data_IF_835905971282
#
_entry.id   IF_835905971282
#
_cell.length_a   1.000
_cell.length_b   1.000
_cell.length_c   1.000
_cell.angle_alpha   90.00
_cell.angle_beta   90.00
_cell.angle_gamma   90.00
#
_symmetry.space_group_name_H-M   'P 1'
#
loop_
_entity.id
_entity.type
_entity.pdbx_description
1 polymer ?
#
# COMPACT_ATOMS: atom_id res chain seq x y z
N UNK A 1 -75.27 -42.13 -31.20
CA UNK A 1 -74.28 -42.53 -30.53
C UNK A 1 -73.18 -41.33 -30.53
N UNK A 2 -73.29 -40.98 -29.11
CA UNK A 2 -72.30 -39.83 -28.66
C UNK A 2 -70.56 -40.56 -28.68
N UNK A 3 -69.93 -40.08 -29.76
CA UNK A 3 -68.34 -40.27 -29.13
C UNK A 3 -67.95 -39.73 -28.14
N UNK A 4 -67.81 -40.14 -26.63
CA UNK A 4 -67.25 -39.51 -25.17
C UNK A 4 -65.70 -39.53 -26.18
N UNK A 5 -64.82 -38.44 -25.82
CA UNK A 5 -63.46 -38.23 -26.14
C UNK A 5 -63.23 -37.90 -24.38
N UNK A 6 -62.57 -39.16 -24.49
CA UNK A 6 -61.60 -38.42 -22.40
C UNK A 6 -61.02 -37.44 -22.67
N UNK A 7 -61.61 -36.88 -21.62
CA UNK A 7 -60.56 -35.43 -21.08
C UNK A 7 -59.75 -35.56 -20.41
N UNK A 8 -58.86 -36.27 -20.26
CA UNK A 8 -57.69 -36.60 -19.92
C UNK A 8 -56.44 -36.23 -20.95
N UNK A 9 -56.92 -36.71 -22.15
CA UNK A 9 -55.98 -36.02 -23.20
C UNK A 9 -55.89 -34.66 -23.36
N UNK A 10 -56.52 -33.61 -22.96
CA UNK A 10 -56.88 -32.34 -23.20
C UNK A 10 -55.88 -31.67 -22.17
N UNK A 11 -55.45 -32.15 -20.95
CA UNK A 11 -55.04 -31.92 -19.68
C UNK A 11 -53.42 -32.04 -19.72
N UNK A 12 -52.89 -33.26 -20.79
CA UNK A 12 -51.58 -33.60 -20.55
C UNK A 12 -51.16 -32.85 -22.10
N UNK A 13 -51.49 -32.79 -22.63
CA UNK A 13 -50.77 -31.54 -24.11
C UNK A 13 -51.25 -30.13 -23.28
N UNK A 14 -51.53 -29.65 -22.79
CA UNK A 14 -51.28 -27.94 -22.31
C UNK A 14 -50.37 -27.78 -20.99
N UNK A 15 -50.15 -29.26 -19.94
CA UNK A 15 -49.21 -29.35 -18.79
C UNK A 15 -47.89 -29.67 -19.70
N UNK A 16 -47.38 -30.62 -20.78
CA UNK A 16 -46.77 -30.50 -21.89
C UNK A 16 -46.00 -28.93 -22.28
N UNK A 17 -47.22 -28.46 -22.86
CA UNK A 17 -47.34 -27.26 -23.52
C UNK A 17 -46.47 -25.81 -22.70
N UNK A 18 -47.07 -26.18 -20.83
CA UNK A 18 -46.62 -25.06 -20.19
C UNK A 18 -45.41 -25.48 -19.30
N UNK A 19 -45.01 -26.61 -19.53
CA UNK A 19 -43.84 -27.38 -19.16
C UNK A 19 -42.69 -27.07 -20.34
N UNK A 20 -42.85 -26.93 -21.60
CA UNK A 20 -42.20 -26.65 -22.56
C UNK A 20 -41.52 -25.16 -22.76
N UNK A 21 -42.71 -24.16 -22.62
CA UNK A 21 -42.73 -22.93 -22.26
C UNK A 21 -42.19 -21.87 -21.00
N UNK A 22 -41.89 -22.99 -20.18
CA UNK A 22 -41.29 -23.00 -19.03
C UNK A 22 -39.74 -23.13 -18.95
N UNK A 23 -39.10 -23.82 -19.84
CA UNK A 23 -37.53 -24.41 -20.63
C UNK A 23 -37.17 -23.22 -21.25
N UNK A 24 -37.82 -22.41 -21.72
CA UNK A 24 -37.58 -21.04 -22.45
C UNK A 24 -37.67 -19.80 -21.85
N UNK A 25 -37.41 -20.13 -20.14
CA UNK A 25 -37.86 -19.02 -19.25
C UNK A 25 -36.12 -18.29 -19.54
N UNK A 26 -36.00 -17.39 -20.67
CA UNK A 26 -35.04 -16.52 -20.74
C UNK A 26 -33.77 -16.23 -19.85
N UNK A 27 -33.00 -17.31 -20.19
CA UNK A 27 -31.77 -17.19 -20.04
C UNK A 27 -31.34 -16.09 -20.50
N UNK A 28 -30.81 -14.63 -19.73
CA UNK A 28 -30.59 -13.53 -20.14
C UNK A 28 -28.50 -14.24 -20.54
N UNK A 29 -28.61 -14.74 -21.59
CA UNK A 29 -27.44 -14.84 -22.12
C UNK A 29 -26.49 -13.00 -22.22
N UNK A 30 -25.79 -13.06 -20.85
CA UNK A 30 -25.06 -11.94 -20.47
C UNK A 30 -23.95 -12.07 -21.88
N UNK A 31 -23.74 -11.48 -23.23
CA UNK A 31 -22.77 -11.54 -23.22
C UNK A 31 -21.65 -11.14 -23.07
N UNK A 32 -20.47 -12.10 -23.16
CA UNK A 32 -19.21 -11.95 -23.28
C UNK A 32 -18.77 -10.24 -23.22
N UNK A 33 -18.54 -9.84 -21.73
CA UNK A 33 -18.36 -8.30 -21.87
C UNK A 33 -16.70 -7.85 -22.51
N UNK A 34 -16.71 -7.26 -23.95
CA UNK A 34 -15.57 -7.32 -24.54
C UNK A 34 -14.95 -6.20 -24.67
N UNK A 35 -13.80 -6.02 -23.90
CA UNK A 35 -13.30 -4.50 -23.62
C UNK A 35 -12.37 -4.27 -24.75
N UNK A 36 -12.44 -3.38 -25.75
CA UNK A 36 -11.97 -2.91 -26.39
C UNK A 36 -10.27 -2.70 -25.16
N UNK A 37 -9.17 -2.55 -25.91
CA UNK A 37 -7.91 -2.29 -25.12
C UNK A 37 -7.20 -1.47 -26.41
N UNK A 38 -6.26 -0.62 -25.79
CA UNK A 38 -5.64 0.40 -26.46
C UNK A 38 -4.11 0.57 -25.74
N UNK A 39 -3.16 1.39 -26.35
CA UNK A 39 -1.89 1.57 -25.35
C UNK A 39 -2.18 3.19 -24.89
N UNK A 40 -1.90 3.29 -23.97
CA UNK A 40 -1.30 4.95 -23.61
C UNK A 40 -0.83 5.37 -24.37
N UNK A 41 -1.29 6.74 -25.54
CA UNK A 41 -0.14 7.19 -26.45
C UNK A 41 0.78 8.05 -25.40
N UNK A 42 1.84 8.58 -25.40
CA UNK A 42 2.45 9.46 -24.29
C UNK A 42 3.23 10.27 -25.15
N UNK A 43 2.71 10.47 -26.35
CA UNK A 43 2.78 11.98 -27.29
C UNK A 43 4.37 12.35 -27.11
N UNK A 44 4.97 11.92 -26.84
CA UNK A 44 6.64 12.29 -27.00
C UNK A 44 6.38 13.00 -25.09
N UNK A 45 5.94 13.04 -24.15
CA UNK A 45 5.95 13.96 -23.17
C UNK A 45 6.58 13.16 -22.09
N UNK A 46 6.92 11.78 -21.99
CA UNK A 46 8.01 10.96 -21.46
C UNK A 46 7.64 9.57 -21.26
N UNK A 47 7.37 8.95 -20.32
CA UNK A 47 7.03 6.94 -20.49
C UNK A 47 6.82 7.06 -18.43
N UNK A 48 6.48 5.30 -18.28
CA UNK A 48 6.62 4.89 -17.21
C UNK A 48 7.44 3.62 -17.18
N UNK A 49 8.21 3.69 -17.40
CA UNK A 49 9.30 2.00 -18.47
C UNK A 49 9.49 1.65 -17.22
N UNK A 50 9.88 2.35 -15.95
CA UNK A 50 10.24 1.96 -14.34
C UNK A 50 9.34 1.23 -14.23
N UNK A 51 8.38 0.25 -14.66
CA UNK A 51 7.52 -0.72 -13.86
C UNK A 51 6.65 -0.22 -12.96
N UNK A 52 5.19 -0.37 -13.14
CA UNK A 52 3.99 0.62 -13.02
C UNK A 52 3.70 -0.46 -11.94
N UNK A 53 3.46 0.24 -10.66
CA UNK A 53 3.07 -1.14 -9.41
C UNK A 53 1.48 -0.58 -8.98
N UNK A 54 1.47 0.84 -9.11
CA UNK A 54 0.02 1.60 -8.49
C UNK A 54 -0.47 2.59 -9.48
N UNK A 55 -1.76 2.86 -9.64
CA UNK A 55 -2.02 4.23 -10.54
C UNK A 55 -3.61 4.38 -10.11
N UNK A 56 -4.06 5.69 -9.96
CA UNK A 56 -5.74 5.92 -9.73
C UNK A 56 -5.76 7.53 -9.97
N UNK A 57 -6.62 7.75 -10.70
CA UNK A 57 -7.19 9.06 -11.03
C UNK A 57 -7.50 9.60 -9.60
N UNK A 58 -7.07 10.70 -10.01
CA UNK A 58 -7.09 12.47 -8.71
C UNK A 58 -8.05 13.08 -9.37
N UNK A 59 -8.81 13.48 -7.93
CA UNK A 59 -10.14 14.88 -8.00
C UNK A 59 -9.34 15.59 -9.04
N UNK A 60 -8.60 15.94 -9.60
CA UNK A 60 -8.47 17.17 -10.72
C UNK A 60 -8.64 16.20 -12.01
N UNK A 61 -9.06 15.00 -12.17
CA UNK A 61 -9.07 14.10 -13.47
C UNK A 61 -7.36 13.70 -14.01
N UNK A 62 -6.57 13.97 -13.35
CA UNK A 62 -5.17 13.52 -13.63
C UNK A 62 -4.71 12.18 -13.33
N UNK A 63 -4.17 11.52 -14.19
CA UNK A 63 -3.66 10.13 -13.97
C UNK A 63 -2.32 9.53 -12.64
N UNK A 64 -2.31 9.50 -11.68
CA UNK A 64 -1.14 9.33 -11.05
C UNK A 64 -0.89 8.03 -10.74
N UNK A 65 0.61 7.94 -10.87
CA UNK A 65 1.60 6.85 -10.96
C UNK A 65 2.60 6.10 -10.51
N UNK A 66 2.46 5.49 -9.80
CA UNK A 66 3.89 5.25 -8.97
C UNK A 66 4.55 4.04 -10.05
N UNK A 67 5.92 4.24 -9.87
CA UNK A 67 6.91 3.63 -10.75
C UNK A 67 7.64 2.96 -9.18
N UNK A 68 7.74 1.53 -9.50
CA UNK A 68 8.50 0.89 -8.60
C UNK A 68 10.08 1.19 -8.10
N UNK A 69 10.60 1.84 -8.33
CA UNK A 69 11.97 2.90 -8.08
C UNK A 69 11.76 4.15 -7.31
N UNK A 70 9.83 4.25 -7.04
CA UNK A 70 9.95 5.21 -5.77
C UNK A 70 9.45 6.56 -7.13
N UNK A 71 9.55 6.98 -8.45
CA UNK A 71 9.14 8.14 -9.03
C UNK A 71 8.00 8.19 -9.27
N UNK A 72 6.97 9.31 -8.49
CA UNK A 72 5.83 9.21 -8.89
C UNK A 72 5.42 10.19 -9.88
N UNK A 73 4.88 9.48 -11.19
CA UNK A 73 4.28 10.49 -12.24
C UNK A 73 2.69 10.57 -11.90
N UNK A 74 2.51 12.07 -12.63
CA UNK A 74 1.52 13.08 -12.69
C UNK A 74 1.06 13.30 -14.00
N UNK A 75 -0.03 12.30 -14.71
CA UNK A 75 0.03 12.64 -16.21
C UNK A 75 -1.18 13.25 -16.62
N UNK A 76 -1.58 14.14 -17.21
CA UNK A 76 -2.56 15.08 -17.96
C UNK A 76 -2.61 14.38 -19.58
N UNK A 77 -4.06 13.31 -19.39
CA UNK A 77 -4.60 12.21 -20.31
C UNK A 77 -5.70 12.92 -20.82
N UNK A 78 -5.44 13.24 -22.16
CA UNK A 78 -6.74 13.60 -22.81
C UNK A 78 -7.62 12.39 -23.60
N UNK A 79 -8.91 12.89 -23.74
CA UNK A 79 -9.17 11.14 -24.27
C UNK A 79 -10.19 11.70 -25.73
N UNK A 80 -9.52 11.13 -26.56
CA UNK A 80 -10.18 11.41 -28.05
C UNK A 80 -11.22 10.46 -28.38
N UNK A 81 -11.69 9.24 -28.28
CA UNK A 81 -12.20 8.57 -28.19
C UNK A 81 -12.03 7.17 -27.16
N UNK A 82 -13.18 6.46 -27.32
CA UNK A 82 -12.96 5.32 -26.34
C UNK A 82 -11.63 4.31 -26.31
N UNK A 83 -10.97 4.43 -27.32
CA UNK A 83 -9.46 3.54 -27.17
C UNK A 83 -8.20 4.31 -27.53
N UNK A 84 -8.35 5.93 -27.42
CA UNK A 84 -7.70 6.77 -28.17
C UNK A 84 -7.41 7.77 -26.73
N UNK A 85 -6.67 7.75 -25.81
CA UNK A 85 -5.92 8.62 -25.26
C UNK A 85 -4.39 8.70 -24.92
N UNK A 86 -4.60 10.10 -25.28
CA UNK A 86 -3.30 10.81 -25.36
C UNK A 86 -2.45 11.69 -24.30
N UNK A 87 -1.44 11.24 -23.88
CA UNK A 87 -0.97 12.28 -22.51
C UNK A 87 -0.54 13.68 -23.22
N UNK A 88 -1.22 14.67 -22.79
CA UNK A 88 -0.51 16.15 -23.05
C UNK A 88 0.56 16.78 -22.30
N UNK A 89 0.49 16.13 -21.01
CA UNK A 89 1.56 16.78 -20.02
C UNK A 89 2.07 15.67 -19.10
N UNK A 90 3.06 15.35 -18.97
CA UNK A 90 3.70 14.34 -17.50
C UNK A 90 4.63 15.35 -16.68
N UNK A 91 4.49 15.55 -15.10
CA UNK A 91 5.33 15.57 -14.38
C UNK A 91 5.48 14.72 -13.58
N UNK A 92 7.07 14.81 -12.71
CA UNK A 92 7.62 13.55 -12.17
C UNK A 92 8.23 14.39 -11.08
N UNK A 93 7.72 13.26 -9.87
CA UNK A 93 8.07 13.53 -8.10
C UNK A 93 8.80 12.89 -7.40
N UNK A 94 9.90 13.12 -7.21
CA UNK A 94 11.13 12.34 -6.09
C UNK A 94 10.88 12.58 -5.06
N UNK A 95 9.92 12.71 -4.34
CA UNK A 95 10.61 12.67 -3.02
C UNK A 95 9.93 11.68 -2.23
N UNK A 96 9.64 10.40 -2.87
CA UNK A 96 10.03 9.45 -2.45
C UNK A 96 11.27 8.96 -2.98
N UNK A 97 12.10 9.04 -4.00
CA UNK A 97 13.48 8.78 -4.29
C UNK A 97 14.67 9.73 -2.99
N UNK A 98 14.27 10.59 -3.11
CA UNK A 98 14.82 11.82 -1.71
C UNK A 98 14.78 11.39 -0.31
N UNK A 99 14.07 10.18 -0.15
CA UNK A 99 14.29 9.73 1.33
C UNK A 99 15.59 8.78 1.16
N UNK A 100 16.69 9.24 2.15
CA UNK A 100 17.81 8.80 2.39
C UNK A 100 17.48 7.59 3.15
N UNK A 101 18.31 6.62 2.44
CA UNK A 101 18.18 4.88 2.70
C UNK A 101 18.99 4.45 3.39
N UNK A 102 18.31 3.21 4.65
CA UNK A 102 19.94 2.45 5.70
C UNK A 102 19.98 1.30 5.40
N UNK A 103 20.85 0.46 6.22
CA UNK A 103 21.15 -0.50 6.06
C UNK A 103 20.28 -1.30 7.73
N UNK A 104 19.95 -2.70 7.78
CA UNK A 104 19.93 -3.08 8.54
C UNK A 104 20.06 -3.15 10.49
N UNK A 105 21.23 -2.56 10.11
CA UNK A 105 21.92 -1.83 11.54
C UNK A 105 21.29 -0.87 11.86
N UNK A 106 21.01 0.04 10.98
CA UNK A 106 20.40 1.44 11.31
C UNK A 106 21.40 2.59 10.48
N UNK A 107 22.52 2.34 9.95
CA UNK A 107 23.59 2.67 9.68
C UNK A 107 23.17 3.42 7.94
N UNK A 108 23.41 4.56 7.64
CA UNK A 108 22.94 5.08 6.36
C UNK A 108 23.61 4.33 5.19
N UNK A 109 22.50 4.16 4.34
CA UNK A 109 22.60 3.77 2.97
C UNK A 109 22.61 4.84 1.67
N UNK A 110 23.73 5.77 1.43
CA UNK A 110 23.29 6.59 0.07
C UNK A 110 24.14 5.57 -1.55
N UNK A 111 24.52 4.26 -1.19
CA UNK A 111 24.38 3.79 -2.11
C UNK A 111 23.21 3.70 -3.03
N UNK A 112 22.31 3.30 -2.11
CA UNK A 112 20.90 2.67 -2.81
C UNK A 112 19.71 4.28 -2.72
N UNK A 113 19.78 4.90 -3.89
CA UNK A 113 18.91 6.00 -4.36
C UNK A 113 17.38 5.48 -4.46
N UNK A 114 16.91 4.29 -4.97
CA UNK A 114 15.40 3.65 -5.09
C UNK A 114 15.26 3.19 -4.18
N UNK A 115 13.79 3.32 -4.52
CA UNK A 115 12.74 2.96 -2.79
C UNK A 115 11.44 2.01 -3.38
N UNK A 116 11.13 0.69 -2.84
CA UNK A 116 10.51 -0.18 -3.59
C UNK A 116 9.17 0.78 -3.71
N UNK A 117 8.16 0.84 -4.57
CA UNK A 117 7.60 1.62 -3.94
C UNK A 117 6.04 0.56 -4.43
N UNK A 118 4.94 0.34 -3.90
CA UNK A 118 3.80 -1.28 -4.53
C UNK A 118 2.58 -0.37 -4.00
N UNK A 119 2.22 1.24 -3.44
CA UNK A 119 1.01 1.78 -2.94
C UNK A 119 1.02 3.04 -3.12
N UNK A 120 -0.28 3.36 -3.98
CA UNK A 120 -0.69 4.77 -3.88
C UNK A 120 -2.01 5.07 -3.28
N UNK A 121 -2.34 5.94 -3.39
CA UNK A 121 -4.23 6.26 -3.10
C UNK A 121 -3.80 8.12 -3.38
N UNK A 122 -5.17 8.41 -3.84
CA UNK A 122 -5.03 10.25 -4.13
C UNK A 122 -6.31 10.60 -3.64
N UNK A 123 -5.99 11.67 -2.77
CA UNK A 123 -7.24 12.11 -2.18
C UNK A 123 -7.34 13.91 -1.90
N UNK A 124 -7.87 14.64 -1.58
CA UNK A 124 -7.96 16.04 -1.47
C UNK A 124 -9.12 16.30 -2.34
N UNK A 125 -8.38 17.63 -3.48
CA UNK A 125 -9.26 19.02 -4.45
C UNK A 125 -9.05 18.30 -5.31
N UNK A 126 -9.65 18.95 -6.44
CA UNK A 126 -9.37 19.33 -7.26
C UNK A 126 -8.40 20.28 -7.34
N UNK A 127 -8.34 21.20 -6.95
CA UNK A 127 -7.25 22.27 -6.85
C UNK A 127 -6.19 22.40 -5.55
N UNK A 128 -6.17 21.34 -5.08
CA UNK A 128 -5.38 20.92 -3.75
C UNK A 128 -5.65 18.90 -3.72
N UNK A 129 -5.08 18.39 -4.89
CA UNK A 129 -4.60 16.86 -4.79
C UNK A 129 -3.69 16.66 -3.67
N UNK A 130 -3.93 15.60 -2.91
CA UNK A 130 -2.93 14.97 -2.33
C UNK A 130 -2.98 13.23 -2.35
N UNK A 131 -1.55 13.28 -2.59
CA UNK A 131 -1.13 12.49 -2.87
C UNK A 131 -0.41 11.18 -1.27
N UNK A 132 -1.29 9.74 -1.36
CA UNK A 132 -0.32 8.70 -0.09
C UNK A 132 0.31 8.35 -0.92
N UNK A 133 1.76 7.40 -0.53
CA UNK A 133 2.31 6.66 -1.57
C UNK A 133 3.05 5.77 -0.24
N UNK A 134 2.84 4.90 0.02
CA UNK A 134 4.05 3.16 0.39
C UNK A 134 5.19 3.10 -0.27
N UNK A 135 6.27 3.38 0.55
CA UNK A 135 7.80 2.81 -0.03
C UNK A 135 8.33 1.54 1.56
N UNK A 136 9.46 1.34 0.81
CA UNK A 136 10.75 0.55 1.07
C UNK A 136 11.89 -0.19 0.46
N UNK A 137 12.54 -0.10 1.46
CA UNK A 137 13.93 -0.38 0.83
C UNK A 137 13.71 -1.04 -0.28
N UNK A 138 14.55 -0.72 -1.46
CA UNK A 138 14.31 -1.03 -2.80
C UNK A 138 15.49 -2.67 -2.94
N UNK A 139 16.10 -2.82 -1.98
CA UNK A 139 16.95 -4.10 -2.24
C UNK A 139 15.77 -5.45 -2.06
N UNK A 140 16.03 -6.46 -2.32
CA UNK A 140 15.77 -7.94 -2.27
C UNK A 140 16.96 -8.71 -1.89
N UNK A 141 16.98 -8.98 -0.45
CA UNK A 141 17.88 -9.81 -0.64
C UNK A 141 17.81 -11.59 -0.32
N UNK A 142 16.66 -12.16 -0.13
CA UNK A 142 16.35 -13.24 -0.32
C UNK A 142 15.50 -14.18 -1.71
N UNK A 143 14.61 -15.06 -0.94
CA UNK A 143 14.58 -16.17 -2.26
C UNK A 143 14.66 -17.21 -2.45
N UNK A 144 15.31 -17.91 -3.95
CA UNK A 144 15.26 -18.98 -3.35
C UNK A 144 16.97 -19.56 -3.54
N UNK A 145 17.85 -18.53 -3.52
CA UNK A 145 19.16 -18.22 -3.35
C UNK A 145 19.07 -18.15 -1.70
N UNK A 146 18.60 -17.56 -1.17
CA UNK A 146 18.52 -17.56 0.28
C UNK A 146 19.84 -16.89 0.75
N UNK A 147 20.37 -15.03 0.13
CA UNK A 147 20.58 -13.97 0.45
C UNK A 147 20.33 -13.05 1.97
N UNK A 148 21.32 -12.79 2.32
CA UNK A 148 20.83 -11.46 2.82
C UNK A 148 22.12 -10.21 2.73
N UNK A 149 21.09 -9.05 2.28
CA UNK A 149 21.62 -7.99 1.72
C UNK A 149 22.08 -6.95 2.53
N UNK A 150 21.50 -7.00 3.90
CA UNK A 150 21.38 -5.88 5.20
C UNK A 150 20.39 -4.90 4.99
N UNK A 151 19.12 -5.23 4.05
CA UNK A 151 18.32 -4.15 4.10
C UNK A 151 17.66 -3.80 5.57
N UNK A 152 16.99 -2.79 5.19
CA UNK A 152 16.48 -2.46 6.68
C UNK A 152 15.21 -2.73 6.55
N UNK A 153 14.69 -3.47 7.68
CA UNK A 153 13.21 -4.27 7.90
C UNK A 153 12.26 -3.46 8.69
N UNK A 154 12.61 -2.15 8.88
CA UNK A 154 11.84 -0.98 9.20
C UNK A 154 12.03 -0.29 7.82
N UNK A 155 12.03 -0.13 7.03
CA UNK A 155 12.43 0.65 5.74
C UNK A 155 10.88 1.08 5.32
N UNK A 156 9.44 0.29 6.29
CA UNK A 156 8.72 0.72 5.20
C UNK A 156 8.50 2.31 5.59
N UNK A 157 7.82 3.23 4.52
CA UNK A 157 7.33 4.44 4.81
C UNK A 157 6.18 4.75 4.27
N UNK A 158 5.22 5.79 5.06
CA UNK A 158 4.00 6.37 4.19
C UNK A 158 4.70 8.00 3.61
N UNK A 159 4.54 8.41 2.86
CA UNK A 159 5.00 9.94 2.16
C UNK A 159 3.58 10.36 1.46
N UNK A 160 3.63 11.28 2.21
CA UNK A 160 2.24 12.28 1.33
C UNK A 160 3.07 13.40 0.88
N UNK A 161 2.23 13.63 -0.76
CA UNK A 161 2.69 14.86 -1.50
C UNK A 161 1.26 15.72 -1.20
N UNK A 162 1.59 16.83 -0.84
CA UNK A 162 0.20 17.59 -0.96
C UNK A 162 0.49 19.10 -1.76
N UNK A 163 -0.59 19.35 -2.92
CA UNK A 163 0.04 20.40 -3.65
C UNK A 163 -1.03 21.52 -2.86
N UNK A 164 0.46 22.66 -2.73
CA UNK A 164 -0.44 23.99 -1.72
C UNK A 164 -0.70 24.74 -3.22
N UNK A 165 -0.79 24.80 -4.73
CA UNK A 165 -1.07 25.92 -5.40
C UNK A 165 0.35 25.92 -6.14
N UNK A 166 1.06 25.95 -5.88
CA UNK A 166 2.46 26.34 -7.02
C UNK A 166 3.71 25.39 -6.51
N UNK A 167 3.99 24.31 -5.33
CA UNK A 167 4.77 22.95 -5.81
C UNK A 167 3.69 22.10 -4.65
N UNK A 168 4.67 20.96 -4.74
CA UNK A 168 3.68 19.74 -3.73
C UNK A 168 4.90 19.90 -2.76
N UNK A 169 4.42 20.21 -1.43
CA UNK A 169 4.87 19.92 -0.26
C UNK A 169 4.70 18.09 0.56
N UNK A 170 6.21 18.12 1.04
CA UNK A 170 6.48 16.52 0.77
C UNK A 170 6.94 16.45 2.02
N UNK A 171 6.26 14.78 2.98
CA UNK A 171 6.00 14.85 4.19
C UNK A 171 6.02 13.21 4.47
N UNK A 172 6.96 12.37 5.50
CA UNK A 172 7.04 11.15 6.00
C UNK A 172 5.92 10.98 7.13
N UNK A 173 4.65 10.37 6.70
CA UNK A 173 3.73 10.60 7.65
C UNK A 173 4.16 8.99 8.55
N UNK A 174 4.65 8.72 8.60
CA UNK A 174 5.03 7.35 9.70
C UNK A 174 5.99 7.03 8.84
N UNK A 175 6.90 6.27 9.54
CA UNK A 175 8.76 5.47 9.05
C UNK A 175 8.51 4.68 10.68
N UNK A 176 9.15 3.59 9.95
CA UNK A 176 9.37 2.42 10.85
C UNK A 176 8.45 0.98 10.24
N UNK A 177 7.76 1.67 9.28
CA UNK A 177 7.31 -0.21 8.66
C UNK A 177 7.76 -1.20 8.40
N UNK A 178 7.17 -2.47 8.67
CA UNK A 178 8.39 -3.64 8.41
C UNK A 178 8.36 -3.51 7.28
N UNK A 179 9.77 -4.40 6.82
CA UNK A 179 9.81 -4.73 5.54
C UNK A 179 10.86 -6.42 5.55
N UNK A 180 10.22 -7.21 5.14
CA UNK A 180 10.77 -8.75 4.71
C UNK A 180 12.26 -8.58 4.40
N UNK A 181 13.14 -9.17 4.44
CA UNK A 181 14.20 -9.67 3.31
C UNK A 181 14.05 -9.54 1.76
N UNK A 182 12.72 -10.37 1.57
CA UNK A 182 12.48 -10.99 0.37
C UNK A 182 11.46 -9.84 -0.28
N UNK A 183 10.48 -9.88 -0.54
CA UNK A 183 9.30 -8.86 -1.59
C UNK A 183 8.22 -8.21 -0.82
N UNK A 184 8.40 -9.01 0.67
CA UNK A 184 7.31 -8.50 1.58
C UNK A 184 7.22 -7.27 1.89
N UNK A 185 6.57 -5.87 1.43
CA UNK A 185 6.61 -4.51 2.36
C UNK A 185 5.63 -4.32 2.41
N UNK A 186 5.73 -2.83 2.34
CA UNK A 186 4.01 -1.54 3.35
C UNK A 186 3.68 -1.60 1.59
N UNK A 187 2.55 -2.08 1.44
CA UNK A 187 1.99 -1.78 0.11
C UNK A 187 0.72 -1.25 -0.08
N UNK A 188 -0.43 -1.78 -0.47
CA UNK A 188 -1.39 -0.34 -1.15
C UNK A 188 -2.37 -0.05 -0.08
N UNK A 189 -2.94 0.78 0.48
CA UNK A 189 -3.31 1.91 0.74
C UNK A 189 -4.50 2.62 0.54
N UNK A 190 -5.37 2.65 1.50
CA UNK A 190 -6.44 4.05 1.29
C UNK A 190 -7.05 4.85 2.48
N UNK A 191 -7.46 5.51 1.35
CA UNK A 191 -7.99 6.79 2.42
C UNK A 191 -9.57 6.76 3.15
N UNK A 192 -9.65 6.47 4.37
CA UNK A 192 -11.04 6.09 4.81
C UNK A 192 -11.29 7.59 5.65
N UNK A 193 -12.50 7.74 5.74
CA UNK A 193 -13.23 8.50 6.48
C UNK A 193 -14.09 7.74 7.83
N UNK A 194 -13.72 7.17 9.05
CA UNK A 194 -14.59 6.38 10.09
C UNK A 194 -15.12 7.25 11.10
N UNK A 195 -16.79 7.36 11.27
CA UNK A 195 -17.18 8.23 12.03
C UNK A 195 -16.75 9.87 12.19
N UNK A 196 -16.03 10.05 11.09
CA UNK A 196 -15.64 11.75 10.95
C UNK A 196 -14.22 11.42 11.54
N UNK A 197 -13.39 10.36 11.42
CA UNK A 197 -11.88 10.37 11.97
C UNK A 197 -11.33 9.70 10.91
N UNK A 198 -10.55 10.32 9.85
CA UNK A 198 -9.26 10.01 8.98
C UNK A 198 -8.53 9.04 9.28
N UNK A 199 -8.54 7.46 8.27
CA UNK A 199 -7.45 6.98 8.54
C UNK A 199 -6.93 6.58 7.08
N UNK A 200 -5.40 6.18 7.02
CA UNK A 200 -4.97 5.28 5.94
C UNK A 200 -5.30 3.36 6.57
N UNK A 201 -5.76 3.21 5.83
CA UNK A 201 -6.15 1.61 5.73
C UNK A 201 -4.75 1.25 5.03
N UNK A 202 -4.04 0.01 5.80
CA UNK A 202 -2.59 0.33 4.73
C UNK A 202 -2.70 -1.81 4.84
N UNK A 203 -2.32 -2.43 3.69
CA UNK A 203 -2.04 -3.80 3.44
C UNK A 203 -0.22 -3.39 4.18
N UNK A 204 -0.08 -3.97 5.30
CA UNK A 204 1.36 -4.78 5.68
C UNK A 204 2.20 -6.40 5.40
N UNK A 205 3.07 -6.04 4.60
CA UNK A 205 3.16 -7.69 4.58
C UNK A 205 4.08 -8.49 5.64
N UNK A 206 4.04 -9.38 5.84
CA UNK A 206 4.38 -10.32 6.58
C UNK A 206 5.76 -10.55 6.23
N UNK A 207 6.64 -11.01 7.47
CA UNK A 207 8.13 -11.40 7.18
C UNK A 207 8.39 -12.60 6.57
N UNK A 208 7.85 -13.05 6.42
CA UNK A 208 7.39 -14.77 6.16
C UNK A 208 6.85 -15.02 5.04
N UNK A 209 6.74 -16.18 4.37
CA UNK A 209 6.07 -17.02 3.50
C UNK A 209 4.55 -17.41 4.12
N UNK A 210 5.12 -18.13 5.66
CA UNK A 210 4.15 -19.13 6.58
C UNK A 210 4.08 -19.16 8.09
N UNK A 211 4.54 -17.97 8.20
CA UNK A 211 4.30 -17.42 10.04
C UNK A 211 5.49 -17.87 10.05
N UNK A 212 6.00 -18.55 9.68
CA UNK A 212 8.02 -19.61 10.30
C UNK A 212 9.28 -18.81 9.62
N UNK A 213 10.17 -18.71 9.97
CA UNK A 213 11.36 -18.31 9.65
C UNK A 213 11.65 -19.50 8.91
N UNK A 214 12.25 -19.28 7.47
CA UNK A 214 12.63 -19.87 6.35
C UNK A 214 13.79 -19.19 5.67
N UNK A 215 14.65 -20.36 4.96
CA UNK A 215 15.89 -19.60 4.29
C UNK A 215 15.45 -18.27 3.41
N UNK A 216 14.53 -18.87 2.56
CA UNK A 216 14.08 -18.00 1.53
C UNK A 216 13.82 -16.38 2.14
N UNK A 217 13.70 -16.40 3.82
CA UNK A 217 13.59 -15.47 4.29
C UNK A 217 14.68 -14.41 5.32
N UNK A 218 15.97 -15.44 5.23
CA UNK A 218 17.03 -15.23 5.99
C UNK A 218 17.04 -15.72 7.06
N UNK A 219 16.06 -16.89 7.73
CA UNK A 219 15.43 -17.31 9.17
C UNK A 219 15.02 -15.92 9.95
N UNK A 220 14.87 -14.62 9.46
CA UNK A 220 14.32 -13.47 10.25
C UNK A 220 12.64 -13.63 10.71
N UNK A 221 11.78 -13.84 11.54
CA UNK A 221 10.46 -14.25 12.63
C UNK A 221 9.49 -12.84 12.13
N UNK A 222 8.00 -13.63 12.52
CA UNK A 222 7.07 -12.21 12.10
C UNK A 222 7.00 -11.47 13.07
N UNK A 223 6.86 -10.08 12.99
CA UNK A 223 6.47 -9.15 14.07
C UNK A 223 5.33 -8.74 13.95
N UNK A 224 5.13 -7.34 14.90
CA UNK A 224 3.85 -6.92 15.49
C UNK A 224 3.02 -6.12 14.44
N UNK A 225 3.74 -5.49 13.95
CA UNK A 225 2.87 -5.05 12.91
C UNK A 225 3.07 -5.58 11.42
N UNK A 226 3.86 -6.79 11.41
CA UNK A 226 3.69 -6.97 9.87
C UNK A 226 2.54 -8.48 9.99
N UNK A 227 2.25 -8.41 8.29
CA UNK A 227 1.41 -9.28 8.12
C UNK A 227 -0.39 -9.06 8.28
N UNK A 228 -0.55 -7.79 8.32
CA UNK A 228 -1.84 -7.28 9.40
C UNK A 228 -2.09 -5.77 7.71
N UNK A 229 -3.58 -6.23 7.91
CA UNK A 229 -4.13 -4.56 7.51
C UNK A 229 -3.63 -3.38 9.14
N UNK A 230 -3.12 -3.06 8.60
CA UNK A 230 -2.78 -1.36 9.42
C UNK A 230 -4.12 -0.20 9.60
N UNK A 231 -4.36 0.01 11.16
CA UNK A 231 -5.15 1.35 10.63
C UNK A 231 -4.33 2.60 10.93
N UNK A 232 -4.09 3.63 9.74
CA UNK A 232 -3.19 4.67 10.85
C UNK A 232 -4.17 5.95 10.63
N UNK A 233 -4.50 6.26 11.95
CA UNK A 233 -5.03 7.99 12.27
C UNK A 233 -4.42 9.14 11.85
N UNK A 234 -5.02 9.51 11.21
CA UNK A 234 -4.40 10.86 10.16
C UNK A 234 -4.42 11.79 11.04
N UNK A 235 -5.97 11.84 11.80
CA UNK A 235 -6.17 13.17 13.18
C UNK A 235 -5.22 12.96 14.55
N UNK A 236 -4.81 11.94 14.33
CA UNK A 236 -3.92 11.90 15.85
C UNK A 236 -2.51 12.17 15.40
N UNK A 237 -1.73 11.82 13.66
CA UNK A 237 -0.74 12.42 13.61
C UNK A 237 -0.43 14.01 13.22
N UNK A 238 -1.59 14.57 12.81
CA UNK A 238 -1.52 16.00 12.21
C UNK A 238 -1.70 16.69 14.04
N UNK A 239 -2.41 15.62 14.79
CA UNK A 239 -1.64 16.76 16.05
C UNK A 239 -0.19 16.16 16.63
N UNK A 240 0.36 15.65 16.09
CA UNK A 240 1.72 15.95 16.97
C UNK A 240 2.82 16.71 15.89
N UNK A 241 2.43 17.10 14.43
CA UNK A 241 3.18 18.55 13.98
C UNK A 241 4.30 17.62 13.46
N UNK A 242 4.80 18.73 12.52
CA UNK A 242 6.05 18.36 11.68
C UNK A 242 7.12 18.52 12.07
N UNK A 243 7.99 17.60 12.00
CA UNK A 243 9.51 17.99 12.65
C UNK A 243 10.69 17.30 11.35
N UNK A 244 12.08 17.59 11.41
CA UNK A 244 12.42 17.70 10.54
C UNK A 244 13.84 17.00 10.54
N UNK A 245 14.39 15.63 10.24
CA UNK A 245 15.51 15.01 10.58
C UNK A 245 16.89 15.50 10.17
N UNK A 246 17.77 14.72 10.28
CA UNK A 246 19.30 15.12 10.36
C UNK A 246 19.65 15.63 8.96
N UNK A 247 19.08 14.52 7.65
CA UNK A 247 18.79 14.97 6.74
C UNK A 247 18.24 15.83 5.89
N UNK A 248 17.24 16.88 6.34
CA UNK A 248 16.66 18.16 6.52
C UNK A 248 15.04 17.14 5.39
N UNK A 249 14.81 15.90 5.76
CA UNK A 249 13.54 15.54 5.50
C UNK A 249 12.21 15.65 6.69
N UNK A 250 11.53 16.50 6.00
CA UNK A 250 10.07 16.46 6.92
C UNK A 250 9.63 15.15 7.47
N UNK A 251 9.23 14.92 8.13
CA UNK A 251 8.32 13.87 8.97
C UNK A 251 7.41 13.89 10.18
N UNK A 252 6.42 13.60 10.36
CA UNK A 252 5.59 13.45 11.68
C UNK A 252 5.74 12.27 12.76
N UNK A 253 5.55 11.01 12.07
CA UNK A 253 5.92 10.18 13.16
C UNK A 253 6.81 8.76 12.94
N UNK A 254 8.06 8.68 13.86
CA UNK A 254 8.30 7.24 13.72
C UNK A 254 7.87 6.31 14.81
N UNK A 255 7.61 5.34 14.52
CA UNK A 255 6.84 4.14 15.02
C UNK A 255 8.59 3.64 16.36
N UNK A 256 7.84 4.00 17.27
CA UNK A 256 8.54 3.75 18.60
C UNK A 256 9.64 2.05 18.19
N UNK A 257 10.59 1.59 18.20
CA UNK A 257 11.03 0.34 18.46
C UNK A 257 11.87 -0.02 19.95
N UNK A 258 12.14 -1.67 19.39
CA UNK A 258 12.24 -2.12 20.75
C UNK A 258 13.83 -1.74 20.80
N UNK A 259 14.21 -1.80 22.09
CA UNK A 259 15.66 -1.32 22.54
C UNK A 259 16.54 -2.57 21.77
N UNK A 260 17.45 -2.18 21.04
CA UNK A 260 18.47 -3.16 20.40
C UNK A 260 19.85 -2.84 21.47
N UNK A 261 19.95 -4.39 21.96
CA UNK A 261 21.18 -4.44 22.81
C UNK A 261 22.69 -4.39 22.15
N UNK A 262 22.43 -4.11 20.63
CA UNK A 262 24.15 -4.27 20.00
C UNK A 262 24.31 -2.88 19.89
N UNK A 263 22.91 -1.98 19.59
CA UNK A 263 22.97 -0.36 19.68
C UNK A 263 23.19 0.57 20.63
N UNK A 264 23.77 1.49 20.34
CA UNK A 264 23.77 2.64 21.51
C UNK A 264 22.81 3.39 21.66
N UNK A 265 21.87 3.50 22.83
CA UNK A 265 20.91 4.70 22.79
C UNK A 265 21.23 5.89 23.04
N UNK A 266 20.91 6.96 22.02
CA UNK A 266 20.91 8.40 22.13
C UNK A 266 20.88 8.97 23.53
N UNK A 267 20.69 8.83 24.13
CA UNK A 267 21.01 9.51 25.75
C UNK A 267 22.09 8.57 26.63
N UNK A 268 22.57 7.73 25.88
CA UNK A 268 23.82 6.78 26.52
C UNK A 268 23.40 5.74 27.82
N UNK A 269 21.93 5.57 28.05
CA UNK A 269 21.42 4.75 29.26
C UNK A 269 21.24 3.93 28.04
N UNK A 270 21.86 2.80 28.96
CA UNK A 270 21.64 1.20 28.20
C UNK A 270 20.37 0.53 28.88
N UNK A 271 20.66 0.89 30.75
CA UNK A 271 20.15 0.22 31.56
C UNK A 271 18.59 0.74 31.90
N UNK A 272 18.04 -0.56 31.34
CA UNK A 272 16.42 0.14 32.42
C UNK A 272 15.90 0.37 33.56
N UNK A 273 16.67 -0.18 34.10
CA UNK A 273 16.95 0.65 35.46
C UNK A 273 17.00 1.67 36.17
N UNK A 274 17.56 2.82 34.94
CA UNK A 274 18.45 3.79 35.05
C UNK A 274 17.52 4.98 35.41
N UNK A 275 17.52 5.67 35.65
CA UNK A 275 16.58 7.41 35.81
C UNK A 275 16.96 7.75 34.59
N UNK A 276 15.98 8.02 33.65
CA UNK A 276 15.96 8.66 32.19
C UNK A 276 16.26 7.65 31.07
N UNK A 277 16.30 6.59 31.28
CA UNK A 277 16.10 5.07 30.21
C UNK A 277 15.00 6.25 29.55
N UNK A 278 14.85 5.25 27.93
CA UNK A 278 14.13 5.77 26.69
C UNK A 278 13.76 4.67 25.95
N UNK A 279 15.00 3.76 25.97
CA UNK A 279 15.68 2.74 24.84
C UNK A 279 15.46 3.14 23.42
N UNK A 280 15.92 4.35 23.03
CA UNK A 280 15.69 5.33 21.77
C UNK A 280 17.04 5.18 21.30
N UNK A 281 17.12 4.27 20.51
CA UNK A 281 18.63 3.87 19.86
C UNK A 281 19.32 5.00 18.44
N UNK A 282 20.50 4.74 18.60
CA UNK A 282 21.02 5.59 17.46
C UNK A 282 20.28 5.43 15.79
N UNK A 283 20.01 6.53 15.36
CA UNK A 283 19.34 6.47 13.97
C UNK A 283 17.59 5.44 14.00
N UNK A 284 17.04 5.69 15.15
CA UNK A 284 15.57 5.04 15.07
C UNK A 284 14.71 6.07 14.02
N UNK A 285 13.60 5.65 13.57
CA UNK A 285 13.11 4.18 13.45
C UNK A 285 14.38 3.36 12.44
N UNK A 286 15.00 3.50 12.12
CA UNK A 286 15.45 2.99 11.17
C UNK A 286 16.54 1.73 11.33
N UNK A 287 16.50 0.36 10.59
CA UNK A 287 17.56 -0.70 10.84
C UNK A 287 16.74 -1.71 11.57
N UNK A 288 15.80 -2.59 11.51
CA UNK A 288 15.19 -3.19 12.08
C UNK A 288 15.96 -4.78 12.79
N UNK A 289 17.51 -4.15 12.74
CA UNK A 289 18.41 -5.16 13.24
C UNK A 289 18.14 -7.03 13.30
N UNK A 290 17.62 -7.51 12.60
CA UNK A 290 16.96 -8.95 12.71
C UNK A 290 15.77 -9.81 13.49
N UNK A 291 15.11 -8.13 13.74
CA UNK A 291 14.04 -8.25 15.03
C UNK A 291 14.80 -7.52 16.17
N UNK A 292 15.87 -7.14 16.42
CA UNK A 292 16.22 -6.80 17.48
C UNK A 292 15.82 -5.07 17.99
N UNK A 293 15.69 -4.24 16.76
CA UNK A 293 15.04 -3.10 16.75
C UNK A 293 13.80 -2.88 16.05
N UNK A 294 12.92 -3.66 16.09
CA UNK A 294 11.93 -3.67 15.26
C UNK A 294 10.42 -2.75 15.73
N UNK A 295 9.74 -2.66 14.91
CA UNK A 295 8.93 -1.15 15.31
C UNK A 295 7.76 -2.27 16.04
N UNK A 296 7.48 -1.35 17.46
CA UNK A 296 6.05 -2.16 18.16
C UNK A 296 4.77 -1.53 18.24
N UNK A 297 3.86 -2.11 17.88
CA UNK A 297 2.47 -1.79 18.21
C UNK A 297 2.68 -0.77 19.87
N UNK A 298 2.06 0.89 20.16
CA UNK A 298 2.19 1.52 21.08
C UNK A 298 0.33 1.56 20.85
N UNK A 299 0.07 1.45 22.41
CA UNK A 299 -1.57 1.36 22.84
C UNK A 299 -2.32 2.70 22.20
N UNK A 300 -3.05 3.00 21.95
CA UNK A 300 -3.59 4.36 21.67
C UNK A 300 -2.53 5.23 20.43
N UNK A 301 -1.65 4.79 19.92
CA UNK A 301 -1.14 5.50 18.72
C UNK A 301 -1.50 5.50 18.07
N UNK A 302 -0.86 6.33 17.15
CA UNK A 302 -1.65 6.06 15.63
C UNK A 302 -1.65 5.10 14.90
N UNK A 303 -0.47 4.79 14.58
CA UNK A 303 -0.27 2.96 14.31
C UNK A 303 -1.22 1.91 14.98
N UNK A 304 -1.99 1.07 14.47
CA UNK A 304 -2.64 0.07 15.15
C UNK A 304 -3.17 -0.96 13.97
N UNK A 305 -3.02 -2.33 14.96
CA UNK A 305 -3.12 -3.17 14.05
C UNK A 305 -4.97 -3.17 13.64
N UNK A 306 -5.32 -3.09 12.48
CA UNK A 306 -7.18 -3.67 12.31
C UNK A 306 -7.33 -4.65 11.75
N UNK A 307 -7.10 -6.00 11.41
CA UNK A 307 -6.66 -7.09 11.06
C UNK A 307 -5.66 -7.68 10.72
N UNK A 308 -5.44 -9.11 11.57
CA UNK A 308 -4.11 -9.77 11.46
C UNK A 308 -4.21 -11.07 10.41
N UNK A 309 -3.24 -11.50 10.56
CA UNK A 309 -2.91 -12.89 9.83
C UNK A 309 -3.36 -13.03 8.36
N UNK A 310 -2.53 -11.93 7.52
CA UNK A 310 -2.34 -12.07 6.47
C UNK A 310 -0.53 -12.33 5.78
N UNK A 311 -0.72 -13.16 5.04
CA UNK A 311 0.77 -13.50 4.80
C UNK A 311 1.46 -12.04 3.53
N UNK A 312 0.83 -11.54 2.19
CA UNK A 312 1.38 -10.35 1.88
C UNK A 312 0.47 -9.82 0.91
N UNK A 313 -0.07 -9.17 1.42
CA UNK A 313 -1.48 -8.12 0.63
C UNK A 313 -1.25 -7.43 0.09
N UNK A 314 -1.33 -7.02 -0.92
CA UNK A 314 -0.82 -6.27 -2.21
C UNK A 314 -1.51 -4.94 -1.92
N UNK A 315 -2.64 -5.53 -2.15
CA UNK A 315 -3.94 -4.07 -2.16
C UNK A 315 -5.08 -4.70 -1.10
N UNK A 316 -5.75 -3.63 -1.00
CA UNK A 316 -7.58 -3.51 -0.41
C UNK A 316 -8.36 -2.71 -1.24
N UNK A 317 -9.58 -2.68 -0.72
CA UNK A 317 -10.13 -1.96 -1.02
C UNK A 317 -11.34 -1.70 0.22
N UNK A 318 -11.47 -0.72 0.08
CA UNK A 318 -12.51 0.15 1.22
C UNK A 318 -13.88 0.47 -0.02
N UNK A 319 -15.09 -0.17 0.07
CA UNK A 319 -16.39 0.16 -0.68
C UNK A 319 -17.10 1.68 -0.18
N UNK A 320 -17.86 1.93 -1.00
CA UNK A 320 -18.65 2.74 -0.39
C UNK A 320 -19.33 2.51 0.52
N UNK A 321 -20.39 1.51 0.74
CA UNK A 321 -20.83 1.18 1.47
C UNK A 321 -20.29 0.86 3.20
N UNK A 322 -18.57 1.48 3.05
CA UNK A 322 -17.67 0.95 4.23
C UNK A 322 -17.01 -0.53 4.29
N UNK A 323 -17.44 -1.70 3.43
CA UNK A 323 -17.28 -2.86 3.13
C UNK A 323 -15.40 -3.20 3.12
N UNK A 324 -14.65 -3.45 3.98
CA UNK A 324 -13.42 -4.15 3.56
C UNK A 324 -13.35 -5.34 2.77
N UNK A 325 -12.01 -5.22 1.82
CA UNK A 325 -12.08 -6.64 0.49
C UNK A 325 -10.03 -6.11 0.45
N UNK A 326 -9.68 -7.22 1.16
CA UNK A 326 -8.39 -7.29 1.55
C UNK A 326 -8.09 -8.80 0.36
#
# INVERSE_FOLDING_TARGET
MKKFYPLHLRFTHVVSLVFLLGLFSMHTLSAQINFSQSVLDFNGNGNVDSGVTSLMYGPDGRLYVAEYPGTIKVLTILRNNSTDYVVTNLESLSGVTDIVNHDDDGAVNNGQTQRETTGLTVAGTASNPVIYVSSSDFRIGAGSSGGDVGLDTNSGIITRFTWNGSSWDVVDLVRGLPRSEENHATNGLELVNINGTNYLIVASGGITNGGSPSKNFVYTCEYALSGAILSINLDLLDGIGVQTDGNGRDYIYDIPTLDDPTRNNVNGITDPDTAGYNGVDINDPFGGNDGLNQAKVVPGGPVQIYSPGYRNAFDLVVTESGALYV
#
